data_IF_155884641139
#
_entry.id   IF_155884641139
#
_cell.length_a   1.000
_cell.length_b   1.000
_cell.length_c   1.000
_cell.angle_alpha   90.00
_cell.angle_beta   90.00
_cell.angle_gamma   90.00
#
_symmetry.space_group_name_H-M   'P 1'
#
loop_
_entity.id
_entity.type
_entity.pdbx_description
1 polymer ?
#
# COMPACT_ATOMS: atom_id res chain seq x y z
N UNK A 1 -1.53 10.95 10.92
CA UNK A 1 -2.03 10.51 9.72
C UNK A 1 -2.54 9.61 9.10
N UNK A 2 -3.16 8.58 9.54
CA UNK A 2 -3.97 7.82 9.68
C UNK A 2 -5.57 8.22 9.73
N UNK A 3 -5.73 9.19 10.61
CA UNK A 3 -7.49 10.10 10.57
C UNK A 3 -7.60 11.28 9.26
N UNK A 4 -6.56 10.98 8.61
CA UNK A 4 -6.53 11.48 7.17
C UNK A 4 -7.04 11.21 6.08
N UNK A 5 -8.41 11.42 5.41
CA UNK A 5 -9.42 10.80 4.31
C UNK A 5 -7.89 10.93 3.50
N UNK A 6 -8.20 9.64 2.20
CA UNK A 6 -7.21 9.66 1.06
C UNK A 6 -6.99 10.75 0.46
N UNK A 7 -8.35 11.36 -0.09
CA UNK A 7 -8.87 13.00 -0.52
C UNK A 7 -7.78 13.86 -0.10
N UNK A 8 -7.99 14.15 1.43
CA UNK A 8 -6.97 14.87 1.99
C UNK A 8 -5.73 15.09 2.03
N UNK A 9 -5.08 13.94 1.95
CA UNK A 9 -3.75 13.33 2.06
C UNK A 9 -3.07 14.32 0.53
N UNK A 10 -3.74 13.51 -0.57
CA UNK A 10 -3.42 13.95 -2.02
C UNK A 10 -3.75 15.22 -2.19
N UNK A 11 -4.78 15.55 -1.59
CA UNK A 11 -4.59 16.94 -2.15
C UNK A 11 -3.67 18.07 -0.89
N UNK A 12 -3.18 17.69 0.25
CA UNK A 12 -1.95 18.24 1.14
C UNK A 12 -0.98 17.97 0.35
N UNK A 13 -0.44 16.57 -0.23
CA UNK A 13 0.88 16.99 -1.04
C UNK A 13 1.03 17.62 -2.41
N UNK A 14 -0.45 17.88 -3.14
CA UNK A 14 -0.50 18.14 -4.60
C UNK A 14 -0.31 19.72 -4.10
N UNK A 15 -0.74 20.04 -3.06
CA UNK A 15 -0.70 22.19 -2.50
C UNK A 15 0.93 22.25 -1.92
N UNK A 16 1.27 21.22 -1.43
CA UNK A 16 2.53 21.22 -1.03
C UNK A 16 4.05 21.20 -1.89
N UNK A 17 3.54 20.53 -2.60
CA UNK A 17 5.04 19.78 -3.39
C UNK A 17 4.75 20.12 -5.06
N UNK A 18 3.66 20.29 -5.43
CA UNK A 18 3.19 21.13 -6.50
C UNK A 18 2.87 22.05 -6.89
N UNK A 19 2.32 22.76 -6.03
CA UNK A 19 1.88 24.27 -6.02
C UNK A 19 2.83 25.32 -5.45
N UNK A 20 3.20 24.78 -3.76
CA UNK A 20 3.64 25.78 -3.16
C UNK A 20 5.19 25.76 -3.57
N UNK A 21 5.85 24.48 -3.77
CA UNK A 21 7.02 24.01 -3.69
C UNK A 21 7.70 24.07 -5.49
N UNK A 22 6.91 23.82 -6.34
CA UNK A 22 7.20 23.73 -7.88
C UNK A 22 8.38 22.12 -8.19
N UNK A 23 8.21 21.61 -6.88
CA UNK A 23 9.39 20.60 -7.47
C UNK A 23 8.96 18.85 -7.61
N UNK A 24 7.02 18.96 -8.36
CA UNK A 24 6.61 17.75 -8.90
C UNK A 24 5.33 18.51 -9.42
N UNK A 25 5.77 17.44 -10.74
CA UNK A 25 3.78 18.24 -11.45
C UNK A 25 2.53 17.75 -10.48
N UNK A 26 1.86 18.80 -11.19
CA UNK A 26 0.83 18.94 -10.15
C UNK A 26 -0.78 18.16 -10.63
N UNK A 27 -0.51 17.39 -12.26
CA UNK A 27 -1.55 17.03 -13.17
C UNK A 27 -0.86 15.40 -14.04
N UNK A 28 -1.58 14.74 -14.09
CA UNK A 28 -0.84 14.07 -15.64
C UNK A 28 -0.15 12.89 -15.51
N UNK A 29 0.03 12.23 -16.54
CA UNK A 29 0.78 10.87 -16.34
C UNK A 29 2.53 10.65 -16.80
N UNK A 30 2.55 11.68 -17.57
CA UNK A 30 3.97 12.30 -18.32
C UNK A 30 3.99 13.56 -18.62
N UNK A 31 4.80 14.09 -19.20
CA UNK A 31 4.91 15.75 -19.44
C UNK A 31 4.50 16.11 -20.84
N UNK A 32 3.50 16.61 -21.24
CA UNK A 32 2.91 17.19 -22.00
C UNK A 32 3.72 17.30 -23.46
N UNK A 33 4.91 17.61 -23.40
CA UNK A 33 5.70 17.67 -24.16
C UNK A 33 6.48 16.25 -24.84
N UNK A 34 6.25 15.17 -24.37
CA UNK A 34 6.76 13.95 -24.30
C UNK A 34 5.87 12.94 -25.46
N UNK A 35 5.97 12.43 -26.46
CA UNK A 35 5.90 11.46 -26.83
C UNK A 35 5.63 9.95 -26.12
N UNK A 36 5.10 9.19 -25.84
CA UNK A 36 4.97 7.92 -25.17
C UNK A 36 6.27 7.23 -26.50
N UNK A 37 7.32 6.75 -25.77
CA UNK A 37 8.54 6.02 -26.30
C UNK A 37 9.18 5.44 -25.48
N UNK A 38 10.10 4.84 -25.37
CA UNK A 38 11.24 3.43 -24.49
C UNK A 38 12.11 4.68 -24.28
N UNK A 39 12.08 5.67 -23.95
CA UNK A 39 13.26 6.53 -23.77
C UNK A 39 13.51 6.90 -22.66
N UNK A 40 14.33 7.19 -21.84
CA UNK A 40 15.11 7.03 -20.86
C UNK A 40 14.22 8.20 -20.17
N UNK A 41 14.17 9.19 -20.94
CA UNK A 41 13.27 10.61 -20.67
C UNK A 41 12.03 10.47 -20.29
N UNK A 42 11.16 9.99 -20.95
CA UNK A 42 9.68 9.63 -20.71
C UNK A 42 9.83 9.13 -19.89
N UNK A 43 10.31 7.47 -19.12
CA UNK A 43 10.14 6.66 -18.68
C UNK A 43 10.79 7.88 -16.89
N UNK A 44 11.36 8.43 -17.19
CA UNK A 44 11.59 9.19 -16.08
C UNK A 44 10.44 10.25 -15.87
N UNK A 45 9.83 11.00 -16.97
CA UNK A 45 8.90 11.57 -16.64
C UNK A 45 7.56 10.88 -16.04
N UNK A 46 7.59 9.65 -16.50
CA UNK A 46 6.55 8.99 -16.13
C UNK A 46 6.62 8.59 -14.52
N UNK A 47 7.77 8.10 -14.43
CA UNK A 47 7.92 7.71 -12.98
C UNK A 47 7.75 9.29 -11.95
N UNK A 48 8.10 10.56 -12.64
CA UNK A 48 8.08 11.83 -11.39
C UNK A 48 6.56 12.38 -11.16
N UNK A 49 5.36 11.95 -12.04
CA UNK A 49 4.54 12.08 -12.63
C UNK A 49 3.77 11.48 -11.43
N UNK A 50 4.08 10.04 -11.30
CA UNK A 50 3.49 8.84 -10.00
C UNK A 50 3.84 8.98 -8.76
N UNK A 51 4.82 10.21 -8.78
CA UNK A 51 5.50 10.04 -7.32
C UNK A 51 4.42 10.66 -6.44
N UNK A 52 3.75 11.84 -6.35
CA UNK A 52 2.74 12.48 -5.54
C UNK A 52 1.70 11.02 -5.10
N UNK A 53 1.34 10.86 -7.09
CA UNK A 53 -0.57 9.88 -6.34
C UNK A 53 0.08 8.44 -5.70
N UNK A 54 1.14 8.07 -5.95
CA UNK A 54 2.26 7.20 -4.66
C UNK A 54 2.31 7.46 -3.52
N UNK A 55 2.59 8.44 -2.85
CA UNK A 55 3.12 8.43 -1.51
C UNK A 55 1.40 9.37 -1.12
N UNK A 56 0.84 9.82 -1.89
CA UNK A 56 -0.42 9.84 -1.12
C UNK A 56 -1.25 8.74 -0.63
N UNK A 57 -1.20 7.37 -1.34
CA UNK A 57 -1.47 6.42 -0.78
C UNK A 57 -0.72 5.20 0.08
N UNK A 58 0.75 5.43 -0.14
CA UNK A 58 1.78 4.77 1.01
C UNK A 58 1.41 5.27 2.57
N UNK A 59 1.72 6.87 2.47
CA UNK A 59 1.49 7.88 3.79
C UNK A 59 0.28 7.33 4.57
N UNK A 60 -0.60 7.02 4.08
CA UNK A 60 -2.37 6.45 4.62
C UNK A 60 -1.82 5.33 5.15
N UNK A 61 -1.69 4.56 4.11
CA UNK A 61 -1.06 2.75 4.51
C UNK A 61 -0.26 2.69 5.45
N UNK A 62 0.78 3.51 5.32
CA UNK A 62 1.89 3.40 6.25
C UNK A 62 1.40 3.76 7.96
N UNK A 63 0.29 4.83 8.07
CA UNK A 63 0.35 5.16 8.64
C UNK A 63 -0.67 4.28 10.00
N UNK A 64 -1.85 3.79 9.09
CA UNK A 64 -2.65 2.76 9.66
C UNK A 64 -1.94 1.41 10.16
N UNK A 65 -0.76 1.08 9.24
CA UNK A 65 -0.39 -0.26 9.59
C UNK A 65 0.74 -0.30 11.21
N UNK A 66 1.03 0.91 11.44
CA UNK A 66 1.53 1.36 12.20
C UNK A 66 1.34 1.82 13.53
N UNK A 67 -0.31 2.21 13.42
CA UNK A 67 -0.88 2.03 14.80
C UNK A 67 -1.38 0.49 14.61
N UNK A 68 -1.89 -0.26 13.83
CA UNK A 68 -1.84 -1.70 14.01
C UNK A 68 -0.47 -2.65 14.49
N UNK A 69 0.27 -2.27 14.48
CA UNK A 69 1.66 -2.90 14.72
C UNK A 69 1.60 -2.41 16.03
N UNK A 70 1.16 -1.22 16.53
CA UNK A 70 1.47 -0.67 18.04
C UNK A 70 0.55 -1.41 18.61
N UNK A 71 -0.53 -1.59 18.49
CA UNK A 71 -1.49 -2.02 19.09
C UNK A 71 -1.22 -3.59 19.38
N UNK A 72 -0.93 -4.32 18.33
CA UNK A 72 -0.56 -6.22 18.38
C UNK A 72 0.58 -5.94 19.50
N UNK A 73 1.78 -4.85 19.06
CA UNK A 73 2.78 -4.95 20.29
C UNK A 73 2.41 -5.23 21.46
N UNK A 74 1.52 -4.34 21.82
CA UNK A 74 1.18 -4.25 23.29
C UNK A 74 0.01 -4.89 23.63
N UNK A 75 -0.12 -6.00 22.90
CA UNK A 75 -0.78 -7.45 23.20
C UNK A 75 0.13 -8.29 23.55
N UNK A 76 0.89 -8.17 22.71
CA UNK A 76 2.00 -9.74 22.51
C UNK A 76 3.07 -9.53 24.09
N UNK A 77 3.43 -7.85 24.59
CA UNK A 77 3.84 -7.80 25.40
C UNK A 77 3.33 -8.26 26.71
N UNK A 78 2.00 -8.41 26.97
CA UNK A 78 1.67 -8.69 27.89
C UNK A 78 1.19 -10.52 28.30
N UNK A 79 1.63 -11.00 26.67
CA UNK A 79 1.79 -12.69 26.87
C UNK A 79 2.46 -13.00 27.69
N UNK A 80 2.29 -14.08 28.28
CA UNK A 80 3.00 -15.15 29.19
C UNK A 80 4.37 -15.47 28.78
N UNK A 81 4.10 -15.82 27.43
CA UNK A 81 6.08 -15.63 26.94
C UNK A 81 7.17 -15.02 26.87
N UNK A 82 6.52 -13.68 27.43
CA UNK A 82 7.37 -12.34 28.15
C UNK A 82 7.93 -12.69 29.14
N UNK A 83 6.34 -12.90 30.26
CA UNK A 83 6.74 -13.21 31.62
C UNK A 83 7.71 -14.08 31.42
N UNK A 84 7.96 -15.32 31.04
CA UNK A 84 8.61 -16.43 31.09
C UNK A 84 10.12 -15.84 30.77
N UNK A 85 10.05 -15.56 29.83
CA UNK A 85 11.51 -14.99 28.91
C UNK A 85 12.06 -13.95 29.75
N UNK A 86 11.54 -12.92 30.95
CA UNK A 86 12.12 -12.65 31.69
C UNK A 86 12.28 -13.03 32.67
N UNK A 87 11.60 -13.70 33.33
CA UNK A 87 12.16 -14.61 34.35
C UNK A 87 13.37 -15.44 34.35
N UNK A 88 13.09 -16.28 33.09
CA UNK A 88 14.93 -16.66 32.37
C UNK A 88 15.83 -16.24 32.29
N UNK A 89 16.23 -14.72 32.39
CA UNK A 89 16.98 -13.73 32.55
C UNK A 89 17.70 -13.30 30.89
N UNK A 90 16.35 -13.47 29.96
CA UNK A 90 16.49 -13.07 28.57
C UNK A 90 16.67 -11.78 28.46
N UNK A 91 17.72 -10.73 27.88
CA UNK A 91 17.66 -9.92 27.44
C UNK A 91 17.06 -9.26 26.83
N UNK A 92 16.49 -8.07 27.18
CA UNK A 92 14.89 -7.21 26.54
C UNK A 92 15.14 -7.04 25.15
N UNK A 93 16.57 -6.78 24.70
CA UNK A 93 16.59 -6.37 23.26
C UNK A 93 16.11 -8.06 22.71
N UNK A 94 15.96 -9.01 22.94
CA UNK A 94 15.71 -10.25 22.30
C UNK A 94 14.25 -10.78 22.34
N UNK A 95 13.62 -10.51 23.72
CA UNK A 95 12.59 -9.89 24.17
C UNK A 95 11.48 -9.26 23.18
N UNK A 96 12.20 -7.93 22.78
CA UNK A 96 11.12 -7.12 21.96
C UNK A 96 11.51 -7.86 20.16
N UNK A 97 12.28 -8.61 20.04
CA UNK A 97 12.62 -8.90 18.97
C UNK A 97 11.65 -10.24 18.80
N UNK A 98 11.25 -10.59 19.75
CA UNK A 98 10.33 -11.73 19.62
C UNK A 98 8.57 -11.19 19.85
N UNK A 99 8.61 -10.32 20.54
CA UNK A 99 7.44 -9.41 20.16
C UNK A 99 6.88 -9.01 18.99
N UNK A 100 7.62 -8.29 18.35
CA UNK A 100 7.85 -7.98 17.20
C UNK A 100 7.61 -8.91 15.85
N UNK A 101 7.71 -10.00 15.98
CA UNK A 101 7.92 -11.04 15.24
C UNK A 101 6.86 -11.67 15.27
N UNK A 102 6.34 -11.84 16.44
CA UNK A 102 4.74 -12.53 16.58
C UNK A 102 3.72 -11.36 16.25
N UNK A 103 4.02 -10.20 16.92
CA UNK A 103 2.68 -8.47 16.50
C UNK A 103 2.90 -8.92 14.63
N UNK A 104 4.06 -9.08 13.99
CA UNK A 104 3.89 -8.84 12.91
C UNK A 104 2.86 -9.38 11.84
N UNK A 105 2.70 -10.97 12.40
CA UNK A 105 2.31 -11.94 11.34
C UNK A 105 0.58 -11.41 11.32
N UNK A 106 -0.11 -11.41 11.97
CA UNK A 106 -1.44 -10.41 11.95
C UNK A 106 -1.34 -9.26 11.00
N UNK A 107 -0.23 -8.49 11.01
CA UNK A 107 0.04 -7.37 10.52
C UNK A 107 0.20 -7.82 8.93
N UNK A 108 0.93 -8.84 8.31
CA UNK A 108 1.37 -9.43 7.04
C UNK A 108 -0.05 -9.66 6.42
N UNK A 109 -1.26 -10.50 7.25
CA UNK A 109 -2.38 -11.17 6.81
C UNK A 109 -3.22 -9.48 6.52
N UNK A 110 -3.10 -8.67 7.56
CA UNK A 110 -3.84 -7.87 7.41
C UNK A 110 -3.66 -6.96 6.26
N UNK A 111 -2.16 -6.41 6.29
CA UNK A 111 -1.82 -5.77 4.90
C UNK A 111 -2.43 -6.63 3.18
N UNK A 112 -2.57 -8.11 3.56
CA UNK A 112 -2.94 -8.68 1.90
C UNK A 112 -3.88 -8.59 2.31
N UNK A 113 -4.64 -8.86 2.93
CA UNK A 113 -6.61 -8.02 2.80
C UNK A 113 -6.79 -6.31 2.09
N UNK A 114 -5.66 -6.08 2.56
CA UNK A 114 -6.20 -4.41 2.69
C UNK A 114 -5.91 -3.76 1.49
N UNK A 115 -4.93 -4.78 0.08
CA UNK A 115 -4.81 -4.48 -1.12
C UNK A 115 -6.13 -4.54 -2.08
N UNK A 116 -7.09 -5.17 -1.44
CA UNK A 116 -8.70 -5.19 -2.66
C UNK A 116 -9.19 -3.88 -1.89
N UNK A 117 -9.07 -3.16 -0.79
CA UNK A 117 -9.51 -1.58 -0.08
C UNK A 117 -8.16 -0.86 -1.09
N UNK A 118 -7.34 -1.19 -1.15
CA UNK A 118 -6.72 0.83 -1.74
C UNK A 118 -6.89 0.82 -3.04
N UNK A 119 -7.76 0.14 -4.21
CA UNK A 119 -8.47 0.34 -5.26
C UNK A 119 -9.08 1.71 -5.05
N UNK A 120 -9.67 1.87 -3.91
CA UNK A 120 -10.86 2.69 -3.92
C UNK A 120 -9.74 4.00 -3.54
N UNK A 121 -9.07 4.25 -2.63
CA UNK A 121 -8.07 5.42 -2.79
C UNK A 121 -7.19 5.73 -3.67
N UNK A 122 -6.60 4.87 -4.58
CA UNK A 122 -6.06 4.48 -5.46
C UNK A 122 -6.97 5.90 -6.81
N UNK A 123 -8.34 5.52 -6.92
CA UNK A 123 -9.02 6.01 -7.63
C UNK A 123 -9.11 7.60 -7.59
N UNK A 124 -9.65 7.58 -5.88
CA UNK A 124 -9.44 9.48 -5.42
C UNK A 124 -8.30 9.81 -5.91
N UNK A 125 -7.22 9.38 -5.75
CA UNK A 125 -5.54 9.83 -5.84
C UNK A 125 -5.48 10.26 -7.56
N UNK A 126 -6.02 8.98 -8.43
CA UNK A 126 -5.91 9.39 -9.37
C UNK A 126 -6.92 10.18 -10.21
N UNK A 127 -8.18 10.72 -9.80
CA UNK A 127 -8.64 11.89 -10.06
C UNK A 127 -8.14 13.08 -9.27
N UNK A 128 -7.67 13.27 -8.32
CA UNK A 128 -7.17 14.34 -8.04
C UNK A 128 -5.99 14.64 -8.49
N UNK A 129 -4.82 13.99 -9.10
CA UNK A 129 -4.04 14.36 -9.81
C UNK A 129 -3.73 14.17 -11.52
N UNK A 130 -5.06 14.11 -11.97
CA UNK A 130 -5.72 14.00 -13.21
C UNK A 130 -4.68 12.74 -14.20
N UNK A 131 -4.61 11.79 -12.89
CA UNK A 131 -3.34 10.66 -13.81
C UNK A 131 -4.26 9.69 -14.24
N UNK A 132 -3.50 9.68 -15.48
CA UNK A 132 -4.33 8.28 -16.44
C UNK A 132 -4.13 6.70 -15.67
N UNK A 133 -4.95 6.52 -14.59
CA UNK A 133 -4.93 4.77 -14.39
C UNK A 133 -6.60 4.24 -14.57
N UNK A 134 -6.51 2.66 -14.02
CA UNK A 134 -7.32 1.61 -14.51
C UNK A 134 -8.57 1.97 -13.69
N UNK A 135 -8.84 3.36 -12.44
CA UNK A 135 -9.54 3.71 -11.50
C UNK A 135 -10.43 4.55 -12.32
N UNK A 136 -9.91 5.74 -13.29
CA UNK A 136 -10.49 6.81 -13.95
C UNK A 136 -11.07 6.11 -15.04
N UNK A 137 -10.55 4.94 -15.62
CA UNK A 137 -10.74 4.76 -17.06
C UNK A 137 -12.26 3.43 -16.21
N UNK A 138 -12.16 3.15 -15.54
CA UNK A 138 -13.11 2.25 -14.91
C UNK A 138 -14.66 3.04 -14.70
N UNK A 139 -14.31 4.69 -13.94
CA UNK A 139 -15.40 5.24 -13.39
C UNK A 139 -16.03 5.80 -14.80
N UNK A 140 -14.90 6.19 -16.08
CA UNK A 140 -15.53 6.32 -17.37
C UNK A 140 -16.85 5.91 -17.82
N UNK A 141 -16.00 4.00 -18.06
CA UNK A 141 -16.90 2.94 -18.35
C UNK A 141 -18.10 2.98 -17.78
N UNK A 142 -18.24 3.11 -16.12
CA UNK A 142 -19.44 3.15 -15.53
C UNK A 142 -20.25 4.61 -16.11
N UNK A 143 -19.71 5.48 -16.70
CA UNK A 143 -21.03 6.81 -16.91
C UNK A 143 -21.14 6.53 -18.08
N UNK A 144 -20.17 5.76 -18.80
CA UNK A 144 -20.78 5.76 -20.52
C UNK A 144 -21.65 4.14 -20.67
N UNK A 145 -22.08 3.44 -19.52
CA UNK A 145 -22.37 2.01 -19.69
C UNK A 145 -21.35 1.13 -20.75
N UNK A 146 -20.32 1.68 -20.83
CA UNK A 146 -19.37 0.44 -21.01
C UNK A 146 -19.46 -0.91 -20.59
N UNK A 147 -20.06 -1.62 -20.68
CA UNK A 147 -19.63 -2.84 -19.82
C UNK A 147 -18.54 -3.99 -20.21
N UNK A 148 -18.41 -4.00 -21.06
CA UNK A 148 -17.17 -4.15 -21.52
C UNK A 148 -15.70 -3.86 -21.20
N UNK A 149 -15.83 -2.73 -21.62
CA UNK A 149 -14.51 -2.04 -20.82
C UNK A 149 -14.70 -2.01 -19.30
N UNK A 150 -15.78 -1.98 -18.73
CA UNK A 150 -15.68 -2.48 -16.87
C UNK A 150 -15.68 -3.44 -16.70
N UNK A 151 -15.45 -4.50 -17.23
CA UNK A 151 -15.50 -6.37 -16.95
C UNK A 151 -13.62 -5.93 -17.43
N UNK A 152 -13.30 -5.38 -18.05
CA UNK A 152 -11.63 -5.70 -18.47
C UNK A 152 -11.08 -5.04 -17.60
N UNK A 153 -11.41 -3.78 -17.35
CA UNK A 153 -10.72 -2.85 -15.89
C UNK A 153 -10.91 -3.76 -14.76
N UNK A 154 -11.93 -4.51 -14.24
CA UNK A 154 -12.26 -5.38 -13.21
C UNK A 154 -11.82 -6.27 -13.21
N UNK A 155 -11.26 -7.19 -14.27
CA UNK A 155 -10.48 -8.52 -14.29
C UNK A 155 -9.24 -8.13 -13.98
N UNK A 156 -8.51 -7.17 -14.77
CA UNK A 156 -6.94 -6.34 -14.65
C UNK A 156 -7.00 -5.72 -13.22
N UNK A 157 -7.77 -5.71 -12.60
CA UNK A 157 -7.43 -5.12 -11.37
C UNK A 157 -7.78 -6.36 -10.29
N UNK A 158 -8.50 -7.12 -10.53
CA UNK A 158 -8.63 -8.81 -9.97
C UNK A 158 -7.51 -9.06 -9.97
N UNK A 159 -6.96 -9.54 -10.72
CA UNK A 159 -5.79 -10.06 -11.28
C UNK A 159 -4.13 -9.86 -10.37
N UNK A 160 -4.38 -8.28 -10.99
CA UNK A 160 -3.25 -7.34 -10.19
C UNK A 160 -3.29 -7.68 -8.47
N UNK A 161 -4.91 -7.99 -7.83
CA UNK A 161 -4.65 -7.80 -6.64
C UNK A 161 -4.31 -8.95 -6.31
N UNK A 162 -4.78 -10.58 -6.55
CA UNK A 162 -4.37 -11.75 -6.11
C UNK A 162 -3.00 -11.93 -6.99
N UNK A 163 -2.10 -11.39 -7.87
CA UNK A 163 -0.76 -11.26 -7.38
C UNK A 163 -0.31 -10.80 -6.59
N UNK A 164 -0.20 -9.39 -6.06
CA UNK A 164 -0.01 -8.34 -5.00
C UNK A 164 -0.25 -9.88 -3.84
N UNK A 165 -1.54 -10.27 -3.03
CA UNK A 165 -1.59 -11.15 -2.05
C UNK A 165 -0.71 -12.25 -2.09
N UNK A 166 -0.54 -12.87 -3.47
CA UNK A 166 0.50 -14.35 -3.58
C UNK A 166 1.65 -13.44 -3.20
N UNK A 167 2.27 -12.31 -3.74
CA UNK A 167 3.51 -12.11 -3.35
C UNK A 167 3.51 -12.26 -1.54
N UNK A 168 2.37 -11.41 -1.12
CA UNK A 168 2.58 -10.63 -0.23
C UNK A 168 2.53 -12.41 1.24
N UNK A 169 2.33 -13.83 0.67
CA UNK A 169 2.19 -14.95 1.24
C UNK A 169 2.93 -15.53 1.36
N UNK A 170 4.02 -15.30 0.02
CA UNK A 170 5.30 -15.73 -0.62
C UNK A 170 6.18 -15.14 0.72
N UNK A 171 6.22 -13.94 0.96
CA UNK A 171 6.71 -12.90 1.54
C UNK A 171 6.84 -13.38 3.35
N UNK A 172 5.43 -14.05 3.40
CA UNK A 172 4.56 -14.13 4.58
C UNK A 172 6.06 -15.92 5.28
N UNK A 173 5.61 -16.75 4.12
CA UNK A 173 6.64 -18.25 3.84
C UNK A 173 7.65 -17.98 4.20
N UNK A 174 8.36 -17.16 4.02
CA UNK A 174 10.05 -16.87 4.41
C UNK A 174 9.79 -16.26 5.59
N UNK A 175 9.32 -15.07 5.97
CA UNK A 175 9.31 -14.55 7.50
C UNK A 175 9.08 -15.58 8.24
N UNK A 176 7.98 -16.56 7.95
CA UNK A 176 8.06 -17.40 9.25
C UNK A 176 7.45 -19.39 8.83
N UNK A 177 8.96 -19.23 8.80
CA UNK A 177 9.07 -21.40 8.38
C UNK A 177 8.04 -21.69 9.36
N UNK A 178 7.23 -21.58 10.36
CA UNK A 178 6.52 -22.54 10.96
C UNK A 178 4.88 -22.69 10.00
N UNK A 179 4.60 -21.95 9.18
CA UNK A 179 3.70 -22.44 8.28
C UNK A 179 3.89 -23.55 7.49
N UNK A 180 4.90 -23.73 6.91
CA UNK A 180 5.44 -24.67 6.47
C UNK A 180 5.03 -26.26 7.34
N UNK A 181 4.85 -25.96 8.63
CA UNK A 181 5.14 -27.12 9.04
C UNK A 181 3.71 -27.80 9.53
N UNK A 182 2.47 -26.73 9.38
CA UNK A 182 1.17 -27.19 9.92
C UNK A 182 0.16 -27.23 8.47
N UNK A 183 1.16 -27.45 7.22
CA UNK A 183 0.49 -27.23 6.09
C UNK A 183 0.73 -29.42 5.63
N UNK A 184 1.69 -29.99 6.61
CA UNK A 184 1.74 -31.18 6.40
C UNK A 184 0.94 -32.02 7.08
N UNK A 185 0.25 -31.64 7.86
CA UNK A 185 -1.03 -32.64 8.59
C UNK A 185 -2.27 -32.05 8.04
#
# INVERSE_FOLDING_TARGET
VSNIPAFGMATILLFIFAIRLGIAPSSGGYGFDLIPNASWTFVKSVIVHYQLPFWSIVLITVGGQAIGMRSMSIYELNADYVKYSRFLGIKDRKIVGYVFRNAMLPQITGLALSLGTMIGGALVAEIIFSYPGLGTTMLTAIKGQDYPLLSACTLIITIMVLIANLAVELLYGIIDPRVKANQQD
#
